data_IF_082234767258
#
_entry.id   IF_082234767258
#
_cell.length_a   1.000
_cell.length_b   1.000
_cell.length_c   1.000
_cell.angle_alpha   90.00
_cell.angle_beta   90.00
_cell.angle_gamma   90.00
#
_symmetry.space_group_name_H-M   'P 1'
#
loop_
_entity.id
_entity.type
_entity.pdbx_description
1 polymer ?
#
# COMPACT_ATOMS: atom_id res chain seq x y z
N UNK A 1 -19.35 11.13 -21.32
CA UNK A 1 -18.33 10.62 -20.95
C UNK A 1 -18.99 9.36 -19.58
N UNK A 2 -17.84 8.09 -19.67
CA UNK A 2 -18.13 7.30 -18.91
C UNK A 2 -17.67 7.49 -17.74
N UNK A 3 -18.41 7.78 -16.36
CA UNK A 3 -17.60 8.13 -15.30
C UNK A 3 -16.74 6.70 -14.96
N UNK A 4 -15.41 7.15 -14.56
CA UNK A 4 -14.31 6.23 -14.26
C UNK A 4 -14.45 6.82 -12.91
N UNK A 5 -15.03 5.40 -11.87
CA UNK A 5 -15.71 5.33 -10.68
C UNK A 5 -14.16 4.59 -10.48
N UNK A 6 -13.97 5.81 -9.02
CA UNK A 6 -12.83 6.10 -8.51
C UNK A 6 -12.97 4.38 -7.78
N UNK A 7 -12.22 3.45 -8.10
CA UNK A 7 -12.28 2.13 -7.69
C UNK A 7 -12.11 2.10 -5.96
N UNK A 8 -12.12 1.19 -5.86
CA UNK A 8 -11.74 1.05 -3.98
C UNK A 8 -10.42 1.06 -4.21
N UNK A 9 -10.05 2.18 -3.13
CA UNK A 9 -8.45 2.04 -2.33
C UNK A 9 -8.06 1.17 -1.54
N UNK A 10 -7.23 0.36 -1.30
CA UNK A 10 -6.71 -0.51 -0.19
C UNK A 10 -4.86 -0.42 0.14
N UNK A 11 -4.96 0.07 0.95
CA UNK A 11 -3.65 -0.02 2.04
C UNK A 11 -3.10 -1.52 2.67
N UNK A 12 -2.67 -2.35 2.47
CA UNK A 12 -1.81 -3.31 3.32
C UNK A 12 -0.60 -2.81 3.74
N UNK A 13 -0.79 -3.18 5.63
CA UNK A 13 0.44 -2.42 6.27
C UNK A 13 0.72 -3.85 6.78
N UNK A 14 2.45 -4.02 6.54
CA UNK A 14 3.25 -4.57 7.42
C UNK A 14 3.56 -4.10 8.42
N UNK A 15 3.53 -4.06 9.65
CA UNK A 15 5.01 -3.50 10.68
C UNK A 15 5.64 -4.41 11.09
N UNK A 16 6.51 -3.42 12.26
CA UNK A 16 8.03 -3.81 12.73
C UNK A 16 7.90 -5.58 13.42
N UNK A 17 6.36 -5.58 14.21
CA UNK A 17 6.53 -6.96 14.57
C UNK A 17 5.90 -8.05 13.76
N UNK A 18 5.85 -7.81 12.47
CA UNK A 18 5.32 -8.62 11.23
C UNK A 18 4.08 -9.16 11.27
N UNK A 19 3.20 -7.89 11.74
CA UNK A 19 2.17 -7.94 11.81
C UNK A 19 1.30 -7.02 10.29
N UNK A 20 0.00 -7.83 9.72
CA UNK A 20 -0.39 -7.16 8.63
C UNK A 20 -1.85 -6.71 8.98
N UNK A 21 -2.15 -5.64 8.50
CA UNK A 21 -3.23 -4.50 8.96
C UNK A 21 -3.95 -4.11 7.18
N UNK A 22 -5.07 -4.62 6.82
CA UNK A 22 -5.36 -3.84 6.00
C UNK A 22 -6.31 -2.56 5.70
N UNK A 23 -6.08 -1.65 5.42
CA UNK A 23 -7.07 -0.84 5.08
C UNK A 23 -7.89 -0.27 3.93
N UNK A 24 -9.21 0.21 3.96
CA UNK A 24 -10.27 0.41 2.52
C UNK A 24 -10.40 2.05 2.81
N UNK A 25 -10.55 2.94 1.58
CA UNK A 25 -11.32 3.35 1.25
C UNK A 25 -11.82 3.77 0.06
N UNK A 26 -13.17 4.53 -0.37
CA UNK A 26 -13.62 4.68 -1.05
C UNK A 26 -13.57 6.44 -1.25
N UNK A 27 -13.02 6.99 -0.39
CA UNK A 27 -13.07 8.27 -0.94
C UNK A 27 -11.93 8.74 -1.79
N UNK A 28 -12.13 9.52 -2.40
CA UNK A 28 -11.15 10.22 -4.02
C UNK A 28 -10.18 10.58 -3.16
N UNK A 29 -9.10 9.57 -2.84
CA UNK A 29 -7.45 10.93 -2.84
C UNK A 29 -6.41 9.97 -3.63
N UNK A 30 -5.29 10.28 -4.00
CA UNK A 30 -4.40 10.59 -4.31
C UNK A 30 -3.71 9.23 -3.69
N UNK A 31 -3.59 7.98 -4.48
CA UNK A 31 -2.99 6.71 -3.77
C UNK A 31 -1.62 7.30 -2.87
N UNK A 32 -0.93 8.07 -3.43
CA UNK A 32 0.57 8.05 -3.13
C UNK A 32 0.59 8.65 -1.56
N UNK A 33 -0.61 9.84 -1.60
CA UNK A 33 -0.53 10.96 -0.34
C UNK A 33 -1.02 9.79 0.59
N UNK A 34 -2.04 8.90 0.29
CA UNK A 34 -2.63 7.28 1.40
C UNK A 34 -1.62 6.97 1.92
N UNK A 35 -0.96 6.43 0.92
CA UNK A 35 0.19 5.43 1.20
C UNK A 35 1.18 5.82 2.30
N UNK A 36 1.79 7.27 1.73
CA UNK A 36 2.85 8.45 2.63
C UNK A 36 2.29 8.48 4.20
N UNK A 37 0.81 8.42 4.36
CA UNK A 37 0.25 8.37 5.99
C UNK A 37 0.97 7.38 6.84
N UNK A 38 0.94 6.00 6.19
CA UNK A 38 1.38 4.87 7.13
C UNK A 38 3.00 4.60 6.71
N UNK A 39 4.08 5.15 6.24
CA UNK A 39 4.84 5.68 6.65
C UNK A 39 5.51 5.91 7.81
N UNK A 40 5.24 5.24 8.67
CA UNK A 40 5.59 5.61 9.93
C UNK A 40 6.38 4.81 10.41
N UNK A 41 7.45 4.98 11.39
CA UNK A 41 8.74 4.21 11.86
C UNK A 41 7.86 2.56 13.00
N UNK A 42 7.15 2.61 13.11
CA UNK A 42 6.78 1.28 13.82
C UNK A 42 6.26 0.56 12.09
N UNK A 43 5.92 0.98 10.95
CA UNK A 43 5.53 0.27 9.56
C UNK A 43 6.97 0.15 9.01
N UNK A 44 7.11 -1.70 8.59
CA UNK A 44 8.07 -1.95 7.55
C UNK A 44 7.86 -1.88 6.23
N UNK A 45 6.21 -2.10 5.84
CA UNK A 45 5.92 -2.01 4.08
C UNK A 45 4.64 -1.72 4.33
N UNK A 46 4.51 -1.27 2.99
CA UNK A 46 3.13 -0.29 2.44
C UNK A 46 3.08 -0.77 1.14
N UNK A 47 2.05 -1.44 1.28
CA UNK A 47 1.42 -1.73 -0.36
C UNK A 47 0.57 -1.43 -0.71
N UNK A 48 -0.12 -1.01 -2.03
CA UNK A 48 -1.61 0.02 -2.08
C UNK A 48 -2.20 -0.70 -3.45
N UNK A 49 -3.13 -1.37 -3.13
CA UNK A 49 -4.09 -1.33 -3.93
C UNK A 49 -5.53 -1.28 -4.54
N UNK A 50 -5.74 -1.50 -5.68
CA UNK A 50 -7.34 -0.47 -6.41
C UNK A 50 -8.29 -1.70 -6.55
N UNK A 51 -8.95 -1.92 -6.25
CA UNK A 51 -10.03 -3.01 -6.38
C UNK A 51 -9.25 -4.23 -6.26
N UNK A 52 -8.76 -4.38 -5.11
CA UNK A 52 -7.45 -5.63 -4.95
C UNK A 52 -6.58 -5.92 -6.29
N UNK A 53 -6.25 -5.14 -6.57
CA UNK A 53 -4.82 -5.33 -8.15
C UNK A 53 -3.98 -3.98 -7.18
N UNK A 54 -2.79 -5.12 -7.44
CA UNK A 54 -1.80 -3.74 -7.03
C UNK A 54 -1.05 -2.45 -7.83
N UNK A 55 -1.01 -1.85 -6.75
CA UNK A 55 -0.71 -0.55 -7.48
C UNK A 55 0.88 -0.55 -7.26
N UNK A 56 1.30 -0.26 -6.14
CA UNK A 56 2.79 -0.17 -5.86
C UNK A 56 3.03 -0.15 -4.57
N UNK A 57 4.46 -0.31 -3.90
CA UNK A 57 4.43 -0.44 -2.83
C UNK A 57 5.66 0.03 -2.40
N UNK A 58 5.62 0.62 -0.96
CA UNK A 58 7.19 1.21 -0.34
C UNK A 58 7.09 0.77 0.48
N UNK A 59 8.93 0.30 0.95
CA UNK A 59 9.51 -0.51 1.49
C UNK A 59 10.22 0.36 2.09
N UNK A 60 10.66 0.08 3.66
CA UNK A 60 11.83 1.10 4.74
C UNK A 60 12.75 0.27 4.13
N UNK A 61 13.70 1.51 4.19
CA UNK A 61 14.98 1.17 3.87
C UNK A 61 15.48 0.54 5.03
N UNK A 62 16.34 -0.74 4.73
CA UNK A 62 17.27 -1.26 6.36
C UNK A 62 17.75 -0.19 6.76
N UNK A 63 17.78 -0.37 8.74
CA UNK A 63 18.70 0.92 9.56
C UNK A 63 18.22 2.08 9.27
N UNK A 64 16.73 2.39 8.70
CA UNK A 64 16.71 3.94 8.54
C UNK A 64 14.69 3.85 9.33
N UNK A 65 14.78 4.69 9.85
CA UNK A 65 13.45 5.29 10.68
C UNK A 65 13.13 5.55 9.22
N UNK A 66 12.77 6.31 8.69
CA UNK A 66 12.29 7.74 8.11
C UNK A 66 12.94 7.56 6.35
N UNK A 67 13.48 6.88 5.53
CA UNK A 67 13.64 6.22 4.56
C UNK A 67 12.98 5.24 3.88
N UNK A 68 12.25 5.71 2.57
CA UNK A 68 11.74 4.64 2.04
C UNK A 68 11.48 4.49 0.35
N UNK A 69 11.83 3.73 0.41
CA UNK A 69 11.29 3.64 -1.32
C UNK A 69 10.73 2.92 -2.06
N UNK A 70 10.37 3.35 -3.27
CA UNK A 70 9.18 2.40 -4.02
C UNK A 70 9.53 1.37 -4.66
N UNK A 71 9.19 0.17 -3.80
CA UNK A 71 9.08 -1.20 -5.03
C UNK A 71 8.71 -1.64 -5.83
N UNK A 72 9.80 -2.10 -6.88
CA UNK A 72 8.77 -2.62 -8.13
C UNK A 72 8.38 -4.15 -7.86
N UNK A 73 7.11 -4.66 -7.92
CA UNK A 73 6.92 -5.94 -7.85
C UNK A 73 5.97 -5.76 -9.22
N UNK A 74 5.50 -6.96 -9.31
CA UNK A 74 5.30 -7.30 -10.87
C UNK A 74 2.95 -6.60 -10.85
N UNK A 75 2.49 -5.79 -11.57
CA UNK A 75 1.13 -5.47 -11.81
C UNK A 75 0.60 -6.39 -11.75
N UNK A 76 0.98 -7.80 -11.57
CA UNK A 76 -0.08 -8.75 -11.57
C UNK A 76 -0.44 -9.22 -10.38
N UNK A 77 0.29 -8.96 -9.44
CA UNK A 77 -0.09 -9.41 -8.09
C UNK A 77 -1.89 -8.43 -7.61
N UNK A 78 -1.85 -9.77 -6.77
CA UNK A 78 -3.66 -9.48 -6.11
C UNK A 78 -3.12 -9.45 -4.66
N UNK A 79 -4.42 -8.80 -4.36
CA UNK A 79 -4.70 -8.65 -2.63
C UNK A 79 -4.23 -10.17 -1.87
N UNK A 80 -4.39 -10.94 -2.37
CA UNK A 80 -4.50 -12.19 -2.08
C UNK A 80 -3.05 -12.86 -1.84
N UNK A 81 -2.54 -12.78 -2.49
CA UNK A 81 -1.17 -12.57 -2.83
C UNK A 81 -0.27 -12.42 -1.80
N UNK A 82 -0.51 -11.27 -0.59
CA UNK A 82 0.07 -10.61 0.32
C UNK A 82 -0.73 -11.00 1.41
N UNK A 83 -1.95 -11.86 1.95
CA UNK A 83 -2.30 -12.31 2.81
C UNK A 83 -2.33 -13.29 2.83
N UNK A 84 -2.04 -14.47 2.29
CA UNK A 84 -1.45 -16.13 1.92
C UNK A 84 -0.20 -15.66 3.06
#
# INVERSE_FOLDING_TARGET
MPQQHPGRLQVLVVDTRCERRLFSTTTPTDPETLARRFCTPDNCLVVVLRDNRFLFRLERAPGSHNRWHRGHRSRHQHLQDWLS
#
